data_IF_418439129015
#
_entry.id   IF_418439129015
#
_cell.length_a   1.000
_cell.length_b   1.000
_cell.length_c   1.000
_cell.angle_alpha   90.00
_cell.angle_beta   90.00
_cell.angle_gamma   90.00
#
_symmetry.space_group_name_H-M   'P 1'
#
loop_
_entity.id
_entity.type
_entity.pdbx_description
1 polymer ?
#
# COMPACT_ATOMS: atom_id res chain seq x y z
N UNK A 1 -17.21 9.15 24.47
CA UNK A 1 -16.78 10.48 23.98
C UNK A 1 -16.14 9.96 22.15
N UNK A 2 -16.38 10.70 21.34
CA UNK A 2 -15.87 10.05 20.11
C UNK A 2 -14.85 10.94 19.51
N UNK A 3 -13.29 9.74 19.43
CA UNK A 3 -11.94 10.65 19.22
C UNK A 3 -12.18 9.53 17.54
N UNK A 4 -11.27 9.98 16.94
CA UNK A 4 -10.72 9.60 15.65
C UNK A 4 -9.15 9.55 15.78
N UNK A 5 -8.63 7.98 15.07
CA UNK A 5 -7.54 7.73 14.89
C UNK A 5 -7.07 7.48 13.37
N UNK A 6 -6.50 8.05 12.79
CA UNK A 6 -5.99 7.32 11.66
C UNK A 6 -4.52 7.60 11.22
N UNK A 7 -3.89 6.76 11.52
CA UNK A 7 -2.17 5.95 11.23
C UNK A 7 -1.65 6.08 10.10
N UNK A 8 -2.94 6.42 9.12
CA UNK A 8 -2.25 5.85 7.30
C UNK A 8 -2.59 6.93 6.81
N UNK A 9 -1.79 7.03 5.79
CA UNK A 9 -2.13 8.39 4.93
C UNK A 9 -3.26 7.56 3.67
N UNK A 10 -3.41 6.38 3.41
CA UNK A 10 -4.21 5.84 2.51
C UNK A 10 -5.42 5.98 3.10
N UNK A 11 -6.35 6.55 3.69
CA UNK A 11 -7.86 7.18 3.35
C UNK A 11 -7.43 8.40 3.36
N UNK A 12 -9.06 8.44 2.33
CA UNK A 12 -9.46 9.61 1.67
C UNK A 12 -10.44 9.98 2.87
N UNK A 13 -10.21 11.11 3.36
CA UNK A 13 -11.42 11.93 4.09
C UNK A 13 -11.93 12.80 3.60
N UNK A 14 -13.39 13.52 3.95
CA UNK A 14 -13.71 14.57 3.73
C UNK A 14 -13.32 15.47 4.65
N UNK A 15 -12.14 16.11 4.63
CA UNK A 15 -11.71 17.51 5.46
C UNK A 15 -12.83 18.08 5.98
N UNK A 16 -13.91 18.93 5.06
CA UNK A 16 -14.42 20.10 5.36
C UNK A 16 -15.85 19.03 6.61
N UNK A 17 -16.50 18.20 5.76
CA UNK A 17 -17.38 17.20 6.89
C UNK A 17 -16.34 17.30 8.45
N UNK A 18 -15.20 16.73 8.35
CA UNK A 18 -14.33 16.40 9.55
C UNK A 18 -14.08 17.77 10.70
N UNK A 19 -13.67 18.51 9.56
CA UNK A 19 -13.65 20.22 10.20
C UNK A 19 -14.65 20.51 10.93
N UNK A 20 -15.95 20.42 10.17
CA UNK A 20 -16.99 21.01 10.78
C UNK A 20 -17.79 20.15 11.88
N UNK A 21 -17.18 18.94 11.87
CA UNK A 21 -17.89 18.18 13.13
C UNK A 21 -16.20 18.09 14.32
N UNK A 22 -15.73 18.47 14.15
CA UNK A 22 -14.39 18.99 15.50
C UNK A 22 -15.40 20.34 15.64
N UNK A 23 -15.28 21.35 15.09
CA UNK A 23 -16.24 22.60 15.74
C UNK A 23 -17.45 22.88 16.26
N UNK A 24 -18.77 21.52 15.64
CA UNK A 24 -19.18 21.33 15.91
C UNK A 24 -19.30 20.84 18.12
N UNK A 25 -18.15 19.82 18.22
CA UNK A 25 -18.13 19.20 18.97
C UNK A 25 -18.79 17.82 18.94
N UNK A 26 -19.10 17.21 18.02
CA UNK A 26 -19.50 15.76 17.58
C UNK A 26 -18.04 14.74 17.79
N UNK A 27 -16.83 15.18 17.09
CA UNK A 27 -16.11 14.77 17.67
C UNK A 27 -14.71 15.54 18.51
N UNK A 28 -14.18 14.83 19.93
CA UNK A 28 -13.70 16.03 20.50
C UNK A 28 -12.07 15.72 20.41
N UNK A 29 -11.76 14.55 19.69
CA UNK A 29 -10.52 14.82 19.27
C UNK A 29 -9.92 13.87 17.89
N UNK A 30 -9.18 13.86 17.26
CA UNK A 30 -8.71 13.77 16.50
C UNK A 30 -6.83 13.08 16.56
N UNK A 31 -6.59 12.39 15.81
CA UNK A 31 -5.00 11.57 15.91
C UNK A 31 -4.49 11.90 14.88
N UNK A 32 -3.87 12.20 13.87
CA UNK A 32 -3.91 12.22 12.36
C UNK A 32 -2.56 11.87 12.03
N UNK A 33 -2.47 11.21 10.80
CA UNK A 33 -0.74 11.39 10.19
C UNK A 33 -0.83 12.75 9.65
N UNK A 34 0.96 13.07 9.28
CA UNK A 34 0.92 14.42 9.00
C UNK A 34 0.14 15.09 8.30
N UNK A 35 0.07 14.13 7.12
CA UNK A 35 -0.54 14.57 5.57
C UNK A 35 -2.04 15.15 5.95
N UNK A 36 -2.38 14.59 6.65
CA UNK A 36 -4.04 14.66 6.86
C UNK A 36 -3.93 15.88 7.71
N UNK A 37 -3.46 16.03 8.91
CA UNK A 37 -3.20 17.68 9.64
C UNK A 37 -3.22 18.33 8.80
N UNK A 38 -1.82 18.49 7.84
CA UNK A 38 -1.98 19.96 6.69
C UNK A 38 -2.78 19.92 6.20
N UNK A 39 -3.92 18.93 5.60
CA UNK A 39 -5.04 19.13 4.85
C UNK A 39 -6.20 19.51 5.82
N UNK A 40 -6.56 19.11 7.32
CA UNK A 40 -7.18 19.90 7.90
C UNK A 40 -6.95 21.00 8.39
N UNK A 41 -6.10 21.27 9.03
CA UNK A 41 -5.62 22.83 9.57
C UNK A 41 -6.31 23.87 9.05
N UNK A 42 -6.02 24.28 8.17
CA UNK A 42 -6.60 25.19 6.79
C UNK A 42 -7.64 25.67 7.35
N UNK A 43 -8.74 24.41 7.06
CA UNK A 43 -10.05 24.42 7.13
C UNK A 43 -11.08 24.61 8.68
N UNK A 44 -9.54 23.86 9.19
CA UNK A 44 -10.69 24.29 10.89
C UNK A 44 -10.25 25.59 11.49
N UNK A 45 -9.09 26.33 10.85
CA UNK A 45 -9.03 27.77 11.04
C UNK A 45 -9.79 28.32 10.64
N UNK A 46 -10.25 28.09 9.65
CA UNK A 46 -10.95 28.95 9.24
C UNK A 46 -12.80 29.08 9.31
N UNK A 47 -13.44 27.91 9.75
CA UNK A 47 -14.20 27.33 10.42
C UNK A 47 -14.93 28.56 12.38
N UNK A 48 -13.25 28.30 12.95
CA UNK A 48 -13.38 28.29 14.33
C UNK A 48 -13.49 29.85 14.09
N UNK A 49 -15.16 30.40 14.50
CA UNK A 49 -15.05 32.02 15.11
C UNK A 49 -15.68 32.03 16.53
N UNK A 50 -15.35 31.03 16.85
CA UNK A 50 -16.50 30.54 18.71
C UNK A 50 -14.58 29.96 19.41
N UNK A 51 -14.49 30.10 20.61
CA UNK A 51 -13.54 30.07 21.02
C UNK A 51 -13.74 28.78 22.52
N UNK A 52 -15.20 28.51 22.54
CA UNK A 52 -15.01 27.75 23.85
C UNK A 52 -14.80 26.16 24.04
N UNK A 53 -14.38 25.48 22.59
CA UNK A 53 -13.38 24.28 23.28
C UNK A 53 -12.34 24.33 21.83
N UNK A 54 -11.63 24.38 21.94
CA UNK A 54 -10.09 23.94 21.12
C UNK A 54 -10.32 22.86 20.59
N UNK A 55 -10.65 21.93 19.37
CA UNK A 55 -10.33 20.94 19.36
C UNK A 55 -9.16 19.76 19.65
N UNK A 56 -8.91 19.01 19.84
CA UNK A 56 -7.34 18.01 20.21
C UNK A 56 -7.24 17.27 19.01
N UNK A 57 -6.43 18.16 18.17
CA UNK A 57 -5.66 17.46 16.92
C UNK A 57 -4.39 17.10 17.21
N UNK A 58 -3.91 16.29 17.11
CA UNK A 58 -2.58 15.48 17.20
C UNK A 58 -1.95 14.96 16.07
N UNK A 59 -0.46 15.02 15.99
CA UNK A 59 -0.05 14.15 15.04
C UNK A 59 0.56 13.10 15.48
N UNK A 60 0.10 11.80 14.89
CA UNK A 60 1.02 10.16 14.85
C UNK A 60 2.05 10.31 13.94
N UNK A 61 3.42 10.06 14.09
CA UNK A 61 4.16 9.79 13.69
C UNK A 61 4.40 8.32 13.57
N UNK A 62 4.34 7.85 12.03
CA UNK A 62 4.21 6.05 11.69
C UNK A 62 5.16 5.52 11.89
N UNK A 63 6.17 5.72 11.67
CA UNK A 63 8.12 5.84 11.79
C UNK A 63 8.17 5.37 13.49
N UNK A 64 7.25 6.29 14.32
CA UNK A 64 7.61 5.51 15.88
C UNK A 64 7.20 5.07 16.25
N UNK A 65 5.76 4.53 15.13
CA UNK A 65 5.43 2.82 16.00
C UNK A 65 6.46 1.35 15.26
N UNK A 66 6.84 2.13 14.26
CA UNK A 66 8.06 0.84 13.80
C UNK A 66 9.25 0.45 14.83
N UNK A 67 9.29 -0.87 15.56
CA UNK A 67 10.07 -1.45 16.27
C UNK A 67 11.25 -2.24 15.33
N UNK A 68 12.86 -2.40 15.90
CA UNK A 68 13.71 -2.92 15.13
C UNK A 68 12.85 -4.15 14.96
N UNK A 69 12.49 -4.60 15.86
CA UNK A 69 11.64 -6.00 15.80
C UNK A 69 10.65 -7.00 14.47
N UNK A 70 9.69 -5.24 14.54
CA UNK A 70 9.03 -5.54 13.62
C UNK A 70 9.31 -5.54 11.80
N UNK A 71 10.63 -4.98 11.87
CA UNK A 71 11.24 -4.44 10.62
C UNK A 71 11.97 -5.73 10.19
N UNK A 72 12.83 -6.39 11.24
CA UNK A 72 13.58 -7.57 11.04
C UNK A 72 12.42 -8.67 10.64
N UNK A 73 11.19 -8.83 11.00
CA UNK A 73 10.20 -10.02 11.22
C UNK A 73 9.80 -9.71 9.81
N UNK A 74 9.70 -8.41 9.22
CA UNK A 74 8.67 -8.04 7.75
C UNK A 74 9.77 -8.05 6.79
N UNK A 75 11.27 -8.16 7.11
CA UNK A 75 12.11 -8.38 5.64
C UNK A 75 12.33 -10.27 5.94
N UNK A 76 12.13 -10.41 6.98
CA UNK A 76 12.36 -12.52 6.99
C UNK A 76 11.35 -13.00 6.38
N UNK A 77 10.19 -12.54 6.21
CA UNK A 77 8.42 -12.50 6.00
C UNK A 77 8.79 -12.62 4.31
N UNK A 78 9.09 -11.19 3.91
CA UNK A 78 9.33 -11.09 2.10
C UNK A 78 10.50 -11.50 1.91
N UNK A 79 11.38 -12.16 2.33
CA UNK A 79 12.47 -12.63 2.14
C UNK A 79 11.85 -14.38 1.93
N UNK A 80 11.21 -14.73 2.61
CA UNK A 80 10.43 -15.80 2.33
C UNK A 80 9.73 -15.73 1.39
N UNK A 81 8.39 -15.10 1.50
CA UNK A 81 7.18 -14.61 0.35
C UNK A 81 8.02 -14.92 -1.28
N UNK A 82 9.23 -14.15 -1.56
CA UNK A 82 9.84 -13.92 -2.66
C UNK A 82 10.45 -14.97 -3.05
N UNK A 83 11.01 -16.08 -1.99
CA UNK A 83 11.77 -17.30 -2.33
C UNK A 83 10.99 -18.57 -2.58
N UNK A 84 9.73 -18.52 -2.28
CA UNK A 84 8.09 -18.96 -2.15
C UNK A 84 7.72 -19.07 -3.55
N UNK A 85 7.83 -17.70 -3.97
CA UNK A 85 6.82 -17.40 -5.43
C UNK A 85 8.04 -17.56 -6.52
N UNK A 86 9.30 -17.27 -6.55
CA UNK A 86 10.47 -17.95 -7.68
C UNK A 86 10.40 -19.19 -7.94
N UNK A 87 10.56 -20.13 -6.51
CA UNK A 87 10.48 -21.70 -6.60
C UNK A 87 8.93 -22.35 -7.25
N UNK A 88 7.89 -21.68 -7.29
CA UNK A 88 7.10 -22.02 -7.60
C UNK A 88 6.93 -21.82 -9.27
N UNK A 89 6.77 -20.59 -9.44
CA UNK A 89 7.17 -19.93 -10.88
C UNK A 89 7.91 -21.26 -11.61
N UNK A 90 9.54 -21.63 -10.97
CA UNK A 90 10.42 -22.57 -11.41
C UNK A 90 9.56 -24.26 -12.05
N UNK A 91 8.57 -24.21 -10.48
CA UNK A 91 7.97 -26.08 -11.11
C UNK A 91 7.13 -25.76 -11.29
N UNK A 92 6.09 -24.21 -12.18
CA UNK A 92 5.28 -24.48 -13.02
C UNK A 92 6.21 -24.12 -14.61
N UNK A 93 7.21 -24.08 -14.44
CA UNK A 93 8.11 -23.79 -16.30
C UNK A 93 8.41 -25.20 -16.27
N UNK A 94 8.81 -26.25 -15.35
CA UNK A 94 8.90 -26.93 -15.97
C UNK A 94 8.43 -28.34 -15.54
N UNK A 95 7.01 -28.07 -15.55
CA UNK A 95 5.88 -29.38 -15.64
C UNK A 95 5.14 -29.21 -16.65
N UNK A 96 5.58 -28.47 -18.02
CA UNK A 96 5.14 -28.80 -19.22
C UNK A 96 5.69 -29.68 -19.81
N UNK A 97 4.79 -30.76 -20.14
CA UNK A 97 5.16 -31.40 -21.10
C UNK A 97 5.80 -31.33 -22.02
N UNK A 98 7.03 -31.27 -22.43
CA UNK A 98 7.14 -31.20 -24.04
C UNK A 98 6.67 -32.48 -24.71
N UNK A 99 5.92 -32.17 -25.16
CA UNK A 99 4.80 -33.46 -26.16
C UNK A 99 5.91 -33.82 -27.34
N UNK A 100 6.25 -35.00 -27.53
CA UNK A 100 7.15 -36.41 -28.07
C UNK A 100 7.36 -35.49 -29.47
N UNK A 101 7.60 -34.23 -30.35
CA UNK A 101 7.72 -33.88 -31.46
C UNK A 101 8.51 -35.55 -32.57
N UNK A 102 7.65 -36.14 -32.78
CA UNK A 102 7.69 -37.44 -33.92
C UNK A 102 8.34 -36.87 -35.20
N UNK A 103 9.39 -37.36 -35.04
CA UNK A 103 10.28 -36.55 -36.49
C UNK A 103 9.51 -37.36 -37.46
N UNK A 104 9.07 -36.73 -38.56
CA UNK A 104 8.41 -37.24 -39.30
C UNK A 104 9.80 -37.22 -40.78
N UNK A 105 10.85 -37.81 -41.73
CA UNK A 105 11.34 -37.63 -42.18
C UNK A 105 10.31 -37.99 -43.36
N UNK A 106 10.86 -36.27 -44.07
CA UNK A 106 10.32 -35.79 -45.21
C UNK A 106 11.45 -35.12 -45.98
N UNK A 107 11.49 -36.10 -46.99
CA UNK A 107 12.79 -36.02 -48.00
C UNK A 107 12.50 -34.26 -49.09
N UNK A 108 13.81 -33.59 -48.44
CA UNK A 108 13.59 -32.70 -50.10
C UNK A 108 14.78 -32.03 -50.30
N UNK A 109 15.28 -32.45 -51.80
CA UNK A 109 16.07 -32.51 -52.14
C UNK A 109 16.85 -31.06 -52.29
N UNK A 110 17.91 -30.60 -52.09
CA UNK A 110 19.09 -29.74 -52.15
C UNK A 110 19.22 -29.50 -54.09
N UNK A 111 18.87 -28.15 -54.48
CA UNK A 111 19.28 -27.85 -56.07
C UNK A 111 20.83 -27.45 -56.13
N UNK A 112 21.81 -28.11 -56.26
CA UNK A 112 23.20 -27.57 -56.76
C UNK A 112 23.09 -26.73 -57.99
N UNK A 113 23.46 -25.07 -57.49
CA UNK A 113 23.95 -24.58 -58.84
C UNK A 113 25.14 -24.24 -58.42
N UNK A 114 26.53 -24.74 -59.10
CA UNK A 114 27.72 -24.07 -59.37
C UNK A 114 27.68 -23.00 -60.35
N UNK A 115 28.59 -22.21 -60.32
CA UNK A 115 29.14 -20.84 -61.13
C UNK A 115 30.95 -22.06 -61.09
#
# INVERSE_FOLDING_TARGET
EASLICSTNRVHFDYLALARSLNQGNIKSVVLAKEHIANLLPLHTSISEDTRSSPNIQEINPAKLLTKESLNTHRQNVSEFVSRFLNDMVKQSISQPTGKQKITSGENQCPIHST
#
